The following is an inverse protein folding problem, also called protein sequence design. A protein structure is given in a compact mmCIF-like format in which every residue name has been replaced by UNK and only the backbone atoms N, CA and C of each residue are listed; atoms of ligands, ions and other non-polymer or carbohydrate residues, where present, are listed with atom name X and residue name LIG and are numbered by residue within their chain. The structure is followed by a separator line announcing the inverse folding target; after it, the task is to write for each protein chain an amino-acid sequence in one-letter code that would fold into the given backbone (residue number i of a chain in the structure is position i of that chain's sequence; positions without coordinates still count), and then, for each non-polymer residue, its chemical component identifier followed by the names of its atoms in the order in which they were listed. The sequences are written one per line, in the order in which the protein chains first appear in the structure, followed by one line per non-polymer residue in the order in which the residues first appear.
data_IF_596716839805
#
_entry.id   IF_596716839805
#
_cell.length_a   1.000
_cell.length_b   1.000
_cell.length_c   1.000
_cell.angle_alpha   90.00
_cell.angle_beta   90.00
_cell.angle_gamma   90.00
#
_symmetry.space_group_name_H-M   'P 1'
#
loop_
_entity.id
_entity.type
_entity.pdbx_description
1 polymer ?
#
# COMPACT_ATOMS: atom_id res chain seq x y z
N UNK A 1 0.60 -4.23 11.55
CA UNK A 1 -0.17 -4.38 12.53
C UNK A 1 -0.81 -3.56 12.74
N UNK A 2 -0.78 -2.40 12.99
CA UNK A 2 -1.91 -1.89 13.87
C UNK A 2 -3.20 -1.59 12.85
N UNK A 3 -2.80 -0.81 11.67
CA UNK A 3 -3.98 -1.11 10.42
C UNK A 3 -4.83 -2.62 10.28
N UNK A 4 -4.45 -3.41 10.21
CA UNK A 4 -5.43 -4.89 10.76
C UNK A 4 -6.31 -4.65 11.76
N UNK A 5 -5.60 -4.35 12.98
CA UNK A 5 -6.51 -4.59 13.88
C UNK A 5 -7.76 -3.55 13.92
N UNK A 6 -7.62 -2.34 13.92
CA UNK A 6 -8.31 -1.20 13.22
C UNK A 6 -9.44 -1.66 12.56
N UNK A 7 -9.32 -2.60 11.32
CA UNK A 7 -10.03 -3.44 10.87
C UNK A 7 -11.36 -4.34 10.94
N UNK A 8 -12.43 -3.82 11.46
CA UNK A 8 -13.61 -4.48 12.01
C UNK A 8 -14.52 -5.38 10.66
N UNK A 9 -14.59 -5.07 9.51
CA UNK A 9 -15.26 -5.62 8.60
C UNK A 9 -14.60 -5.99 6.85
N UNK A 10 -14.98 -7.01 6.60
CA UNK A 10 -14.26 -7.27 4.85
C UNK A 10 -13.57 -7.96 4.87
N UNK A 11 -12.91 -8.36 3.32
CA UNK A 11 -11.86 -9.14 3.15
C UNK A 11 -10.46 -8.60 3.02
N UNK A 12 -9.43 -8.85 3.40
CA UNK A 12 -8.14 -8.51 2.87
C UNK A 12 -6.86 -9.28 2.60
N UNK A 13 -6.40 -9.14 1.51
CA UNK A 13 -5.31 -9.71 0.69
C UNK A 13 -3.87 -9.04 1.67
N UNK A 14 -3.04 -9.97 1.29
CA UNK A 14 -1.39 -9.20 1.58
C UNK A 14 -0.70 -9.81 0.81
N UNK A 15 -0.19 -9.09 -0.11
CA UNK A 15 1.10 -8.79 -1.12
C UNK A 15 2.30 -8.32 -0.97
N UNK A 16 3.07 -9.15 -0.58
CA UNK A 16 4.50 -8.85 -0.67
C UNK A 16 5.36 -8.18 -2.28
N UNK A 17 5.96 -7.77 -2.47
CA UNK A 17 6.55 -7.12 -4.07
C UNK A 17 8.10 -6.71 -3.80
N UNK A 18 8.62 -6.67 -4.58
CA UNK A 18 10.29 -6.21 -4.76
C UNK A 18 10.19 -6.48 -6.28
N UNK A 19 11.44 -7.14 -7.17
CA UNK A 19 11.42 -6.93 -8.58
C UNK A 19 10.24 -7.90 -9.08
N UNK A 20 9.39 -8.66 -8.12
CA UNK A 20 8.17 -9.26 -8.76
C UNK A 20 7.12 -9.23 -7.36
N UNK A 21 5.65 -10.07 -7.64
CA UNK A 21 5.20 -9.93 -6.31
C UNK A 21 4.55 -11.30 -6.37
N UNK A 22 4.17 -11.65 -5.06
CA UNK A 22 3.83 -12.63 -4.39
C UNK A 22 2.40 -12.57 -3.44
N UNK A 23 1.52 -13.22 -3.58
CA UNK A 23 0.13 -13.04 -2.47
C UNK A 23 0.45 -14.08 -1.21
N UNK A 24 1.32 -13.19 -0.22
CA UNK A 24 1.35 -13.58 0.66
C UNK A 24 -0.18 -14.37 1.83
N UNK A 25 -0.93 -13.95 1.37
CA UNK A 25 -2.43 -14.12 1.92
C UNK A 25 -3.27 -13.69 0.87
N UNK A 26 -4.32 -14.97 0.41
CA UNK A 26 -5.60 -14.07 -0.55
C UNK A 26 -6.56 -13.35 0.71
N UNK A 27 -7.43 -12.92 -0.50
CA UNK A 27 -8.99 -12.58 0.10
C UNK A 27 -9.22 -13.39 1.90
N UNK A 28 -9.61 -12.66 2.72
CA UNK A 28 -9.79 -13.24 4.06
C UNK A 28 -10.50 -12.73 4.77
N UNK A 29 -11.33 -12.60 5.96
CA UNK A 29 -11.41 -12.16 6.91
C UNK A 29 -11.00 -12.19 8.34
N UNK A 30 -10.32 -13.29 7.91
CA UNK A 30 -8.79 -13.72 9.25
C UNK A 30 -7.55 -13.00 9.28
N UNK A 31 -7.71 -11.85 9.91
CA UNK A 31 -6.85 -10.69 9.90
C UNK A 31 -5.94 -10.95 10.79
N UNK A 32 -5.90 -11.95 11.57
CA UNK A 32 -5.24 -13.08 12.57
C UNK A 32 -4.33 -14.01 11.75
N UNK A 33 -4.75 -14.22 10.86
CA UNK A 33 -3.80 -15.25 9.33
C UNK A 33 -2.59 -14.63 8.98
N UNK A 34 -3.24 -13.21 8.78
CA UNK A 34 -2.83 -12.04 8.08
C UNK A 34 -1.40 -11.37 8.88
N UNK A 35 -2.20 -11.39 10.22
CA UNK A 35 -1.18 -11.08 11.57
C UNK A 35 0.05 -11.59 11.86
N UNK A 36 -0.31 -13.40 11.50
CA UNK A 36 0.42 -14.32 12.00
C UNK A 36 1.77 -14.43 10.95
N UNK A 37 1.32 -13.79 9.73
CA UNK A 37 2.00 -13.94 8.34
C UNK A 37 3.45 -12.81 8.17
N UNK A 38 2.98 -11.84 9.18
CA UNK A 38 3.95 -10.63 8.85
C UNK A 38 5.50 -11.02 9.28
N UNK A 39 5.47 -11.61 10.58
CA UNK A 39 7.23 -12.04 10.81
C UNK A 39 7.75 -12.73 9.57
N UNK A 40 7.09 -13.58 8.99
CA UNK A 40 8.07 -14.06 8.06
C UNK A 40 8.21 -13.21 7.19
N UNK A 41 7.87 -11.84 6.24
CA UNK A 41 8.37 -11.42 5.54
C UNK A 41 10.03 -10.39 5.68
N UNK A 42 10.43 -11.01 5.34
CA UNK A 42 12.03 -10.89 5.28
C UNK A 42 12.51 -10.40 3.39
N UNK A 43 13.01 -8.91 3.60
CA UNK A 43 13.40 -8.52 2.52
C UNK A 43 14.30 -9.52 1.39
N UNK A 44 15.15 -10.69 1.87
CA UNK A 44 15.84 -11.67 1.50
C UNK A 44 15.59 -12.94 1.11
N UNK A 45 14.27 -13.03 1.04
CA UNK A 45 13.33 -13.81 0.50
C UNK A 45 12.92 -13.41 -0.38
N UNK A 46 12.82 -12.45 -0.84
CA UNK A 46 12.61 -11.76 -2.58
C UNK A 46 13.07 -12.63 -3.42
N UNK A 47 12.58 -13.78 -4.58
CA UNK A 47 13.37 -14.12 -5.57
C UNK A 47 14.13 -13.31 -6.34
N UNK A 48 13.41 -11.81 -6.84
CA UNK A 48 13.61 -11.33 -7.97
C UNK A 48 13.75 -9.87 -6.60
N UNK A 49 15.34 -9.16 -7.11
CA UNK A 49 15.67 -7.91 -6.48
C UNK A 49 15.03 -6.92 -7.27
N UNK A 50 14.64 -5.74 -6.74
CA UNK A 50 14.09 -4.70 -7.57
C UNK A 50 12.92 -4.13 -6.78
N UNK A 51 12.10 -2.65 -7.06
CA UNK A 51 10.90 -2.47 -6.67
C UNK A 51 9.87 -2.28 -7.89
N UNK A 52 9.04 -3.19 -8.01
CA UNK A 52 7.99 -3.07 -8.93
C UNK A 52 6.47 -3.06 -8.22
N UNK A 53 5.92 -1.56 -7.80
CA UNK A 53 4.55 -1.34 -7.28
C UNK A 53 3.32 -1.72 -8.12
N UNK A 54 4.12 -1.39 -9.56
CA UNK A 54 2.95 -1.69 -10.41
C UNK A 54 2.30 -3.42 -10.79
N UNK A 55 3.32 -4.18 -10.49
CA UNK A 55 2.67 -5.66 -10.69
C UNK A 55 2.69 -6.12 -9.46
N UNK A 56 2.53 -5.55 -8.05
CA UNK A 56 1.45 -5.71 -7.11
C UNK A 56 0.42 -5.18 -7.21
N UNK A 57 -0.10 -3.99 -7.49
CA UNK A 57 -1.42 -3.29 -7.99
C UNK A 57 -2.58 -4.22 -8.66
N UNK A 58 -1.64 -4.57 -9.75
CA UNK A 58 -2.21 -5.58 -10.80
C UNK A 58 -2.62 -6.61 -10.28
N UNK A 59 -1.77 -7.41 -9.38
CA UNK A 59 -1.98 -8.50 -8.53
C UNK A 59 -3.16 -8.14 -7.45
N UNK A 60 -3.53 -7.44 -6.55
CA UNK A 60 -4.13 -6.59 -6.18
C UNK A 60 -5.59 -6.14 -6.79
N UNK A 61 -5.42 -5.78 -7.93
CA UNK A 61 -6.66 -5.73 -8.76
C UNK A 61 -7.22 -6.85 -9.35
N UNK A 62 -6.18 -7.81 -9.61
CA UNK A 62 -7.16 -8.93 -9.49
C UNK A 62 -7.75 -9.81 -8.53
N UNK A 63 -7.13 -9.97 -7.38
CA UNK A 63 -7.53 -10.78 -6.39
C UNK A 63 -9.03 -9.92 -6.10
N UNK A 64 -9.09 -8.76 -6.00
CA UNK A 64 -10.47 -7.75 -5.71
C UNK A 64 -11.21 -7.80 -6.41
N UNK A 65 -11.31 -8.21 -8.08
CA UNK A 65 -11.94 -8.55 -8.82
C UNK A 65 -12.66 -10.31 -8.86
N UNK A 66 -11.75 -11.22 -8.49
CA UNK A 66 -12.03 -12.17 -8.06
C UNK A 66 -12.82 -12.87 -6.86
N UNK A 67 -12.79 -11.58 -5.91
CA UNK A 67 -13.44 -11.49 -4.77
C UNK A 67 -15.36 -10.58 -4.80
N UNK A 68 -15.04 -10.15 -5.87
CA UNK A 68 -16.06 -9.07 -6.42
C UNK A 68 -16.74 -8.40 -5.99
N UNK A 69 -15.34 -7.50 -5.35
CA UNK A 69 -15.45 -6.60 -4.88
C UNK A 69 -15.73 -5.60 -5.59
N UNK A 70 -16.72 -4.53 -5.24
CA UNK A 70 -17.47 -3.22 -5.90
C UNK A 70 -16.89 -2.00 -5.20
N UNK A 71 -16.30 -1.68 -4.22
CA UNK A 71 -15.32 -0.92 -4.02
C UNK A 71 -13.81 -0.98 -3.31
N UNK A 72 -13.31 -1.61 -3.77
CA UNK A 72 -11.46 -1.99 -3.59
C UNK A 72 -11.31 -1.12 -3.23
N UNK A 73 -10.06 -1.48 -1.85
CA UNK A 73 -9.27 -0.08 -1.83
C UNK A 73 -7.34 -1.06 -1.84
N UNK A 74 -7.04 -0.47 -2.45
CA UNK A 74 -5.29 -1.22 -2.05
C UNK A 74 -4.59 0.17 -1.29
N UNK A 75 -3.70 -0.48 -0.22
CA UNK A 75 -3.19 0.53 0.82
C UNK A 75 -1.56 -0.30 0.01
N UNK A 76 -0.57 0.96 -0.40
CA UNK A 76 0.48 0.44 -1.06
C UNK A 76 1.92 1.29 0.02
N UNK A 77 2.40 -0.31 0.95
CA UNK A 77 3.52 0.63 1.91
C UNK A 77 4.67 0.74 0.59
N UNK A 78 5.46 1.69 0.41
CA UNK A 78 6.39 1.99 -0.06
C UNK A 78 7.24 3.96 0.35
N UNK A 79 8.55 3.28 -0.56
CA UNK A 79 9.46 4.87 0.06
C UNK A 79 9.60 5.50 -1.01
N UNK A 80 8.96 4.69 -2.56
CA UNK A 80 9.43 5.52 -3.60
C UNK A 80 8.57 4.31 -4.91
N UNK A 81 8.02 5.36 -5.65
CA UNK A 81 7.83 4.50 -7.19
C UNK A 81 8.30 5.42 -8.14
N UNK A 82 9.04 4.72 -9.17
CA UNK A 82 9.49 5.34 -10.18
C UNK A 82 8.79 5.88 -11.01
N UNK A 83 8.69 6.65 -12.27
CA UNK A 83 7.33 7.27 -12.83
C UNK A 83 7.11 6.60 -13.73
N UNK A 84 7.64 5.72 -14.54
CA UNK A 84 7.06 4.96 -15.66
C UNK A 84 6.59 3.67 -14.87
N UNK A 85 6.39 3.19 -13.29
CA UNK A 85 5.36 2.44 -13.00
C UNK A 85 4.39 3.31 -12.32
N UNK A 86 4.40 4.72 -12.21
CA UNK A 86 3.32 5.16 -11.71
C UNK A 86 2.17 5.95 -13.19
N UNK A 87 2.50 5.22 -14.06
CA UNK A 87 1.87 5.83 -15.31
C UNK A 87 0.82 4.38 -15.50
N UNK A 88 1.49 2.83 -15.03
CA UNK A 88 1.21 2.18 -15.12
C UNK A 88 0.22 1.75 -13.77
N UNK A 89 0.50 1.85 -13.34
CA UNK A 89 -0.05 1.98 -12.14
C UNK A 89 -2.03 2.83 -12.27
N UNK A 90 -1.61 3.68 -12.80
CA UNK A 90 -3.23 4.61 -13.06
C UNK A 90 -3.60 4.17 -14.13
N UNK A 91 -3.12 3.31 -15.39
CA UNK A 91 -4.14 2.47 -16.30
C UNK A 91 -4.31 1.86 -15.54
N UNK A 92 -3.96 0.61 -14.56
CA UNK A 92 -4.63 -0.52 -14.14
C UNK A 92 -5.47 -0.07 -13.45
N UNK A 93 -5.20 1.21 -12.89
CA UNK A 93 -6.94 1.75 -12.10
C UNK A 93 -7.88 2.72 -12.55
N UNK A 94 -7.57 3.40 -13.71
CA UNK A 94 -8.59 3.21 -14.72
C UNK A 94 -9.69 2.98 -14.82
N UNK A 95 -11.36 3.42 -14.75
CA UNK A 95 -12.20 2.78 -14.90
C UNK A 95 -12.48 1.70 -13.86
N UNK A 96 -11.79 1.37 -12.79
CA UNK A 96 -11.64 0.95 -11.66
C UNK A 96 -13.03 1.56 -10.67
N UNK A 97 -13.35 1.15 -9.68
CA UNK A 97 -13.48 1.73 -8.84
C UNK A 97 -12.76 1.24 -7.58
N UNK A 98 -11.71 1.25 -7.45
CA UNK A 98 -11.00 0.53 -6.66
C UNK A 98 -9.76 2.37 -6.31
N UNK A 99 -9.69 2.14 -5.07
CA UNK A 99 -9.28 3.50 -4.65
C UNK A 99 -7.74 2.97 -3.93
N UNK A 100 -6.72 4.21 -4.02
CA UNK A 100 -5.37 3.69 -3.88
C UNK A 100 -4.64 4.66 -2.73
N UNK A 101 -4.35 3.99 -1.62
CA UNK A 101 -3.88 4.46 -0.72
C UNK A 101 -2.65 4.39 -0.62
N UNK A 102 -1.77 5.14 -0.15
CA UNK A 102 -0.39 5.52 -0.17
C UNK A 102 0.67 5.48 1.76
N UNK A 103 1.12 4.59 2.05
CA UNK A 103 1.21 4.75 3.23
C UNK A 103 3.04 4.93 2.77
N UNK A 104 3.66 6.12 2.41
CA UNK A 104 4.64 7.00 1.89
C UNK A 104 5.77 6.26 3.46
N UNK A 105 6.72 5.02 3.50
CA UNK A 105 7.96 5.14 4.71
C UNK A 105 9.08 5.77 4.09
N UNK A 106 9.70 6.29 5.06
CA UNK A 106 10.66 7.62 4.62
C UNK A 106 10.93 8.40 4.66
N UNK A 107 11.63 9.53 4.14
CA UNK A 107 11.90 10.87 4.74
C UNK A 107 12.40 11.67 3.13
N UNK A 108 12.26 12.61 3.33
CA UNK A 108 12.89 13.58 2.07
C UNK A 108 14.55 14.03 2.13
N UNK A 109 15.08 13.75 3.06
CA UNK A 109 16.48 13.36 3.36
C UNK A 109 16.96 12.54 2.80
N UNK A 110 16.11 11.56 3.47
CA UNK A 110 16.62 10.09 2.58
C UNK A 110 17.68 9.83 3.74
N UNK A 111 18.21 8.23 3.82
CA UNK A 111 18.65 7.43 5.06
C UNK A 111 19.56 6.76 3.93
N UNK A 112 21.24 6.02 4.36
CA UNK A 112 21.58 5.14 3.85
C UNK A 112 21.09 3.50 4.00
N UNK A 113 21.24 2.80 2.82
CA UNK A 113 21.04 1.23 3.35
C UNK A 113 21.74 0.77 3.55
N UNK A 114 21.75 -0.04 4.75
CA UNK A 114 22.49 -0.73 5.65
C UNK A 114 22.68 -2.32 5.02
N UNK A 115 23.54 -2.71 4.51
CA UNK A 115 23.33 -4.18 4.15
C UNK A 115 23.72 -4.96 5.34
N UNK A 116 23.70 -6.22 5.59
CA UNK A 116 23.82 -7.17 6.60
C UNK A 116 25.17 -7.58 6.22
N UNK A 117 26.10 -7.26 7.20
CA UNK A 117 27.52 -7.93 6.83
C UNK A 117 28.71 -7.33 6.13
N UNK A 118 27.97 -5.94 4.86
CA UNK A 118 28.75 -5.37 4.44
C UNK A 118 28.82 -3.73 4.16
N UNK A 119 28.44 -3.60 5.24
CA UNK A 119 28.08 -2.12 5.51
C UNK A 119 27.02 -1.21 5.08
N UNK A 120 27.34 -0.48 4.03
CA UNK A 120 26.19 0.72 3.17
C UNK A 120 26.54 0.26 1.60
N UNK A 121 25.27 0.15 1.12
CA UNK A 121 24.97 0.00 -0.32
C UNK A 121 25.56 1.02 -1.01
N UNK A 122 26.44 0.26 -1.91
CA UNK A 122 27.39 1.62 -2.65
C UNK A 122 27.07 1.06 -4.23
N UNK A 123 26.84 2.35 -4.65
CA UNK A 123 26.74 2.60 -6.30
C UNK A 123 28.27 3.39 -6.83
N UNK A 124 29.14 3.03 -7.72
CA UNK A 124 30.40 3.55 -7.81
C UNK A 124 30.81 3.81 -6.72
N UNK A 125 31.23 3.40 -5.39
CA UNK A 125 32.16 3.49 -4.82
C UNK A 125 31.04 4.76 -3.49
N UNK A 126 30.22 5.31 -4.09
CA UNK A 126 29.46 6.15 -3.13
C UNK A 126 28.03 5.79 -2.53
N UNK A 127 28.03 6.03 -1.14
CA UNK A 127 26.59 5.29 -0.25
C UNK A 127 25.72 5.96 -1.34
N UNK A 128 24.49 4.76 -1.19
CA UNK A 128 23.55 5.21 -1.70
C UNK A 128 22.42 5.91 -0.97
N UNK A 129 22.06 7.03 -0.94
CA UNK A 129 20.90 7.59 -0.25
C UNK A 129 19.56 7.91 -0.76
N UNK A 130 18.92 6.84 -0.74
CA UNK A 130 17.07 6.99 -1.26
C UNK A 130 16.72 7.67 -0.72
N UNK A 131 15.66 9.03 -1.73
CA UNK A 131 15.00 10.03 -1.25
C UNK A 131 13.70 10.16 -1.69
N UNK A 132 12.50 9.93 -0.58
CA UNK A 132 11.32 10.37 -1.00
C UNK A 132 11.11 11.29 -1.45
N UNK A 133 9.98 10.76 -3.04
CA UNK A 133 9.25 12.02 -3.21
C UNK A 133 8.18 11.72 -2.87
N UNK A 134 7.50 12.74 -2.09
CA UNK A 134 6.31 12.56 -1.45
C UNK A 134 5.17 13.41 -2.44
N UNK A 135 5.82 14.42 -3.03
CA UNK A 135 5.07 15.28 -4.26
C UNK A 135 4.45 13.78 -5.64
N UNK A 136 4.97 12.86 -6.00
CA UNK A 136 4.64 12.12 -6.89
C UNK A 136 3.88 10.92 -6.25
N UNK A 137 4.49 10.74 -5.17
CA UNK A 137 3.45 9.76 -4.29
C UNK A 137 1.66 10.42 -4.01
N UNK A 138 1.83 11.54 -3.75
CA UNK A 138 0.50 12.05 -3.22
C UNK A 138 -0.19 12.35 -4.11
N UNK A 139 0.76 12.69 -5.74
CA UNK A 139 -0.44 13.12 -7.02
C UNK A 139 -0.74 11.38 -7.65
N UNK A 140 0.00 10.50 -7.23
CA UNK A 140 -0.29 9.01 -7.85
C UNK A 140 -1.73 8.91 -6.86
N UNK A 141 -1.57 9.08 -5.37
CA UNK A 141 -2.50 8.61 -4.47
C UNK A 141 -4.17 9.37 -5.19
N UNK A 142 -3.68 10.56 -5.09
CA UNK A 142 -5.01 11.43 -5.65
C UNK A 142 -5.30 11.27 -6.73
N UNK A 143 -4.93 11.13 -7.58
CA UNK A 143 -5.55 10.61 -9.20
C UNK A 143 -5.98 9.70 -9.41
N UNK A 144 -6.07 8.43 -8.08
CA UNK A 144 -6.53 6.74 -8.12
C UNK A 144 -7.76 6.94 -6.86
N UNK A 145 -8.26 7.99 -6.41
CA UNK A 145 -9.37 8.55 -5.60
C UNK A 145 -9.14 7.80 -4.03
N UNK A 146 -7.64 8.08 -3.74
CA UNK A 146 -7.13 8.15 -2.12
C UNK A 146 -6.34 9.35 -1.97
N UNK A 147 -5.11 8.86 -0.84
CA UNK A 147 -4.47 9.88 -0.23
C UNK A 147 -3.19 9.04 0.11
N UNK A 148 -2.36 10.06 -0.37
CA UNK A 148 -0.80 9.72 0.31
C UNK A 148 -0.99 10.83 2.08
N UNK A 149 -0.44 9.28 3.09
CA UNK A 149 -0.10 9.40 4.13
C UNK A 149 1.47 9.19 4.96
N UNK A 150 1.99 10.18 5.39
CA UNK A 150 3.34 9.48 5.52
C UNK A 150 3.25 8.32 7.24
N UNK A 151 4.66 7.62 6.68
CA UNK A 151 4.30 6.58 7.88
C UNK A 151 5.27 7.33 9.36
N UNK A 152 4.54 7.92 10.35
CA UNK A 152 4.80 7.90 11.44
C UNK A 152 5.09 7.00 13.07
N UNK A 153 5.50 7.77 13.70
CA UNK A 153 6.22 6.64 14.59
C UNK A 153 4.85 6.38 16.00
N UNK A 154 4.02 7.37 15.53
CA UNK A 154 3.28 7.79 16.60
C UNK A 154 1.79 6.92 15.36
N UNK A 155 0.56 6.97 15.88
CA UNK A 155 -0.81 6.14 15.72
C UNK A 155 -1.81 7.54 14.85
N UNK A 156 -0.60 8.31 14.54
CA UNK A 156 -1.60 9.75 14.07
C UNK A 156 -1.86 9.22 12.52
N UNK A 157 -1.07 8.42 11.86
CA UNK A 157 -1.47 8.42 10.75
C UNK A 157 -2.53 6.91 10.32
N UNK A 158 -2.70 6.28 11.09
CA UNK A 158 -3.41 5.04 11.83
C UNK A 158 -5.00 5.72 11.87
N UNK A 159 -4.96 6.48 12.80
CA UNK A 159 -5.90 7.65 13.23
C UNK A 159 -6.54 8.56 11.91
N UNK A 160 -5.99 8.83 11.17
CA UNK A 160 -6.45 9.73 9.81
C UNK A 160 -6.67 8.56 8.97
N UNK A 161 -6.59 7.43 8.80
CA UNK A 161 -6.89 6.54 7.94
C UNK A 161 -8.47 5.68 8.84
N UNK A 162 -8.86 5.90 10.03
CA UNK A 162 -9.87 5.40 10.49
C UNK A 162 -11.23 6.17 10.51
N UNK A 163 -10.94 7.70 10.18
CA UNK A 163 -11.83 8.65 10.11
C UNK A 163 -12.36 8.53 9.09
N UNK A 164 -11.55 8.34 7.73
CA UNK A 164 -11.98 7.55 6.36
C UNK A 164 -12.87 6.75 6.18
N UNK A 165 -13.40 5.78 7.05
CA UNK A 165 -13.52 4.48 7.02
C UNK A 165 -15.26 4.65 7.84
N UNK A 166 -15.16 5.79 8.51
CA UNK A 166 -16.32 6.25 9.16
C UNK A 166 -17.23 6.50 8.50
N UNK A 167 -16.93 7.93 7.69
CA UNK A 167 -17.30 8.65 6.70
C UNK A 167 -18.27 8.10 5.36
N UNK A 168 -17.49 7.23 4.96
CA UNK A 168 -17.89 6.53 3.79
C UNK A 168 -19.43 6.00 4.59
N UNK A 169 -19.29 5.24 5.49
CA UNK A 169 -20.53 4.18 5.90
C UNK A 169 -21.37 5.35 6.60
N UNK A 170 -21.36 6.71 6.66
CA UNK A 170 -22.30 7.85 7.53
C UNK A 170 -23.32 8.31 5.72
N UNK A 171 -22.30 8.66 5.06
CA UNK A 171 -23.39 8.60 3.74
C UNK A 171 -23.90 8.13 3.12
N UNK A 172 -23.69 6.48 3.12
CA UNK A 172 -24.59 5.62 2.50
C UNK A 172 -26.01 5.43 3.79
N UNK A 173 -26.02 5.85 5.08
CA UNK A 173 -27.17 5.91 5.86
C UNK A 173 -28.37 7.32 5.37
N UNK A 174 -27.59 7.83 4.91
CA UNK A 174 -28.46 8.92 4.52
C UNK A 174 -29.07 9.31 3.11
N UNK A 175 -28.66 8.42 2.33
CA UNK A 175 -29.74 7.81 1.49
C UNK A 175 -30.82 6.72 1.53
N UNK A 176 -30.68 6.52 2.43
CA UNK A 176 -32.18 5.52 2.62
C UNK A 176 -32.71 5.76 3.31
N UNK A 177 -33.76 7.16 3.59
CA UNK A 177 -34.46 7.49 4.62
C UNK A 177 -35.56 7.78 3.18
N UNK A 178 -36.49 7.24 2.72
CA UNK A 178 -37.82 7.63 2.08
C UNK A 178 -38.74 8.24 2.73
N UNK A 179 -38.76 9.88 2.85
CA UNK A 179 -39.68 10.25 3.30
C UNK A 179 -41.58 10.03 2.67
N UNK A 180 -42.52 9.80 3.33
CA UNK A 180 -43.62 9.76 3.43
C UNK A 180 -43.68 11.04 2.99
#
# INVERSE_FOLDING_TARGET
QDLLKLRKEGNTALIAFSGDSHVVTPLTDDTKTIIANLPALDPFIMPVIGSRPDIAVKQAVQLLKQGKATNGRIVLLTDGVEPHHIDRINDLLDGTSTSLLILAAGTSAGGPIKLPEKGYLKDEGNVVIPKTDFSSLASLANHNRGKMLRMTLDDQDLNALDIEGSLTLQNQQKETDPTM
#
